data_IF_567389416131
#
_entry.id   IF_567389416131
#
_cell.length_a   1.000
_cell.length_b   1.000
_cell.length_c   1.000
_cell.angle_alpha   90.00
_cell.angle_beta   90.00
_cell.angle_gamma   90.00
#
_symmetry.space_group_name_H-M   'P 1'
#
loop_
_entity.id
_entity.type
_entity.pdbx_description
1 polymer ?
#
# COMPACT_ATOMS: atom_id res chain seq x y z
N UNK A 1 42.80 14.67 -10.38
CA UNK A 1 41.42 13.82 -9.40
C UNK A 1 41.16 12.68 -10.48
N UNK A 2 41.19 11.53 -9.80
CA UNK A 2 41.09 10.27 -10.77
C UNK A 2 39.69 10.82 -11.02
N UNK A 3 38.81 9.50 -12.35
CA UNK A 3 37.94 9.70 -12.43
C UNK A 3 36.93 8.86 -11.42
N UNK A 4 37.61 8.17 -10.31
CA UNK A 4 36.56 7.68 -9.45
C UNK A 4 36.43 8.44 -8.42
N UNK A 5 36.99 9.84 -8.54
CA UNK A 5 36.52 10.33 -7.17
C UNK A 5 35.44 11.56 -7.63
N UNK A 6 34.95 11.66 -8.91
CA UNK A 6 33.37 12.21 -9.26
C UNK A 6 32.40 11.30 -8.75
N UNK A 7 32.76 10.09 -8.66
CA UNK A 7 31.19 8.87 -8.24
C UNK A 7 30.79 9.43 -7.54
N UNK A 8 31.29 9.29 -6.24
CA UNK A 8 30.92 9.79 -4.85
C UNK A 8 30.49 10.79 -4.45
N UNK A 9 30.43 11.96 -5.09
CA UNK A 9 29.46 13.70 -4.69
C UNK A 9 28.73 13.49 -5.65
N UNK A 10 28.07 13.23 -6.49
CA UNK A 10 26.77 12.96 -7.27
C UNK A 10 25.48 12.41 -6.58
N UNK A 11 25.78 11.07 -5.87
CA UNK A 11 24.90 10.09 -5.41
C UNK A 11 24.08 11.14 -4.21
N UNK A 12 24.23 12.43 -3.67
CA UNK A 12 23.77 13.65 -2.62
C UNK A 12 23.22 14.28 -3.16
N UNK A 13 23.29 14.67 -4.55
CA UNK A 13 22.29 15.81 -5.36
C UNK A 13 20.62 15.41 -5.57
N UNK A 14 20.06 16.45 -4.64
CA UNK A 14 18.74 16.18 -4.87
C UNK A 14 18.23 16.16 -6.53
N UNK A 15 17.88 15.44 -6.88
CA UNK A 15 16.86 15.14 -8.20
C UNK A 15 16.02 15.85 -7.78
N UNK A 16 15.49 17.10 -8.95
CA UNK A 16 14.63 18.01 -9.21
C UNK A 16 13.89 16.73 -10.00
N UNK A 17 12.20 17.04 -9.50
CA UNK A 17 11.33 16.14 -10.30
C UNK A 17 10.43 17.14 -11.02
N UNK A 18 9.89 17.25 -12.35
CA UNK A 18 8.75 17.64 -12.34
C UNK A 18 7.46 17.34 -11.65
N UNK A 19 6.87 18.83 -10.98
CA UNK A 19 5.50 18.72 -10.69
C UNK A 19 4.61 19.41 -11.30
N UNK A 20 3.54 18.48 -11.37
CA UNK A 20 2.52 18.59 -12.81
C UNK A 20 1.99 20.32 -12.66
N UNK A 21 1.67 20.58 -13.47
CA UNK A 21 1.34 21.91 -13.62
C UNK A 21 -0.06 21.99 -12.89
N UNK A 22 -0.43 23.35 -12.19
CA UNK A 22 -1.42 23.77 -11.23
C UNK A 22 -1.59 22.59 -10.24
N UNK A 23 -0.89 21.58 -10.08
CA UNK A 23 -1.54 20.73 -9.04
C UNK A 23 -1.33 21.22 -7.32
N UNK A 24 -1.68 21.07 -6.59
CA UNK A 24 -1.39 21.19 -5.14
C UNK A 24 -2.35 20.01 -4.34
N UNK A 25 -1.72 19.55 -3.13
CA UNK A 25 -2.44 18.86 -2.19
C UNK A 25 -3.99 19.08 -2.13
N UNK A 26 -4.54 19.93 -2.26
CA UNK A 26 -5.77 20.71 -2.34
C UNK A 26 -6.87 20.45 -3.53
N UNK A 27 -5.74 20.28 -5.03
CA UNK A 27 -6.44 20.76 -6.37
C UNK A 27 -7.59 19.65 -6.63
N UNK A 28 -8.02 18.27 -5.81
CA UNK A 28 -8.72 17.48 -6.27
C UNK A 28 -9.64 18.18 -5.93
N UNK A 29 -9.72 19.12 -5.30
CA UNK A 29 -10.83 19.37 -4.67
C UNK A 29 -12.25 20.06 -5.69
N UNK A 30 -11.73 20.54 -6.59
CA UNK A 30 -12.11 21.18 -7.57
C UNK A 30 -12.16 20.34 -8.81
N UNK A 31 -12.11 18.84 -8.55
CA UNK A 31 -12.71 17.54 -9.17
C UNK A 31 -13.92 17.01 -8.88
N UNK A 32 -14.78 16.48 -9.87
CA UNK A 32 -15.64 15.14 -9.49
C UNK A 32 -15.01 14.49 -8.75
N UNK A 33 -15.74 14.23 -7.86
CA UNK A 33 -15.26 13.39 -6.43
C UNK A 33 -16.46 12.45 -6.00
N UNK A 34 -16.30 10.74 -6.32
CA UNK A 34 -17.56 9.84 -5.45
C UNK A 34 -16.68 9.21 -4.43
N UNK A 35 -17.72 8.48 -3.65
CA UNK A 35 -17.22 8.02 -2.55
C UNK A 35 -17.02 8.61 -1.40
N UNK A 36 -16.88 9.79 -1.80
CA UNK A 36 -16.55 10.44 0.06
C UNK A 36 -17.43 10.98 0.65
N UNK A 37 -17.82 10.76 1.84
CA UNK A 37 -19.37 10.91 2.65
C UNK A 37 -19.58 12.68 2.86
N UNK A 38 -20.68 13.05 3.09
CA UNK A 38 -21.20 13.69 3.35
C UNK A 38 -20.91 14.12 5.06
N UNK A 39 -19.97 14.64 5.62
CA UNK A 39 -19.90 15.18 6.95
C UNK A 39 -21.25 16.01 7.24
N UNK A 40 -21.85 16.40 8.07
CA UNK A 40 -22.76 17.36 8.38
C UNK A 40 -22.18 18.80 9.28
N UNK A 41 -21.14 18.51 9.61
CA UNK A 41 -20.85 19.64 10.49
C UNK A 41 -19.54 19.99 9.37
N UNK A 42 -19.14 21.24 8.53
CA UNK A 42 -17.75 21.49 8.05
C UNK A 42 -17.65 22.04 8.90
N UNK A 43 -17.07 22.86 9.37
CA UNK A 43 -16.24 23.38 10.91
C UNK A 43 -15.98 22.59 11.77
N UNK A 44 -16.52 21.29 11.88
CA UNK A 44 -16.09 20.00 12.63
C UNK A 44 -14.87 19.38 11.86
N UNK A 45 -15.20 19.55 10.26
CA UNK A 45 -14.05 18.98 9.14
C UNK A 45 -13.07 19.65 8.87
N UNK A 46 -13.12 21.04 8.96
CA UNK A 46 -11.83 22.18 9.49
C UNK A 46 -11.08 21.88 10.38
N UNK A 47 -11.59 21.92 11.12
CA UNK A 47 -10.52 21.49 12.49
C UNK A 47 -10.33 20.27 12.62
N UNK A 48 -10.74 19.34 11.90
CA UNK A 48 -10.17 17.85 12.12
C UNK A 48 -8.88 17.70 11.34
N UNK A 49 -9.08 18.13 9.98
CA UNK A 49 -8.24 18.57 9.03
C UNK A 49 -6.88 19.36 9.48
N UNK A 50 -7.06 20.28 10.62
CA UNK A 50 -6.03 21.46 10.79
C UNK A 50 -5.23 20.48 12.19
N UNK A 51 -5.76 19.61 12.78
CA UNK A 51 -5.73 18.75 13.71
C UNK A 51 -4.34 17.69 13.30
N UNK A 52 -5.36 16.99 12.12
CA UNK A 52 -4.84 16.02 11.61
C UNK A 52 -3.05 16.44 10.48
N UNK A 53 -3.27 17.56 10.32
CA UNK A 53 -1.85 18.62 9.94
C UNK A 53 -1.20 18.90 10.50
N UNK A 54 -0.95 19.30 11.51
CA UNK A 54 0.03 19.32 12.54
C UNK A 54 -0.06 17.97 13.33
N UNK A 55 -0.65 16.56 13.51
CA UNK A 55 0.60 15.49 14.14
C UNK A 55 1.63 15.16 13.40
N UNK A 56 2.29 14.66 13.40
CA UNK A 56 3.74 13.70 12.67
C UNK A 56 2.87 12.48 11.76
N UNK A 57 4.02 12.56 10.55
CA UNK A 57 3.79 11.88 9.60
C UNK A 57 3.88 9.63 10.03
N UNK A 58 2.88 9.06 9.44
CA UNK A 58 3.38 7.69 9.55
C UNK A 58 4.14 7.11 8.90
N UNK A 59 5.04 7.73 7.79
CA UNK A 59 6.13 7.32 7.13
C UNK A 59 6.90 8.13 6.44
N UNK A 60 8.11 7.69 6.15
CA UNK A 60 9.50 8.83 5.66
C UNK A 60 9.67 8.82 4.41
N UNK A 61 10.40 10.26 3.67
CA UNK A 61 10.03 9.93 2.35
C UNK A 61 11.24 9.02 1.58
N UNK A 62 11.98 8.94 2.25
CA UNK A 62 12.51 7.85 2.29
C UNK A 62 12.80 6.34 1.84
N UNK A 63 11.72 5.91 3.17
CA UNK A 63 10.83 4.78 2.77
C UNK A 63 10.67 4.66 1.92
N UNK A 64 9.47 5.38 1.35
CA UNK A 64 8.96 5.74 0.19
C UNK A 64 9.39 5.47 -1.08
N UNK A 65 11.33 6.32 -1.08
CA UNK A 65 11.87 6.17 -2.02
C UNK A 65 12.58 4.90 -2.61
N UNK A 66 12.95 4.04 -1.60
CA UNK A 66 13.44 2.74 -1.03
C UNK A 66 12.12 1.68 -1.98
N UNK A 67 11.01 1.74 -1.39
CA UNK A 67 9.77 0.94 -2.16
C UNK A 67 9.61 1.13 -3.37
N UNK A 68 10.01 2.80 -4.07
CA UNK A 68 9.56 2.67 -5.18
C UNK A 68 10.90 2.03 -6.35
N UNK A 69 12.02 2.40 -5.37
CA UNK A 69 13.21 1.29 -5.94
C UNK A 69 13.20 0.15 -6.60
N UNK A 70 12.46 -0.27 -5.31
CA UNK A 70 11.86 -2.61 -5.35
C UNK A 70 10.99 -2.69 -6.38
N UNK A 71 9.93 -1.83 -6.60
CA UNK A 71 9.20 -1.66 -7.41
C UNK A 71 9.59 -1.98 -8.98
N UNK A 72 10.17 -0.81 -8.70
CA UNK A 72 11.05 -0.69 -9.99
C UNK A 72 12.11 -1.93 -10.43
N UNK A 73 12.55 -2.49 -9.56
CA UNK A 73 13.23 -3.61 -9.86
C UNK A 73 12.05 -4.85 -9.79
N UNK A 74 11.36 -5.58 -9.39
CA UNK A 74 9.91 -5.84 -9.71
C UNK A 74 9.54 -5.62 -11.17
N UNK A 75 9.40 -4.84 -11.59
CA UNK A 75 9.14 -4.13 -13.31
C UNK A 75 10.02 -5.00 -14.17
N UNK A 76 11.14 -4.81 -13.36
CA UNK A 76 12.48 -5.73 -14.64
C UNK A 76 12.72 -7.33 -14.28
N UNK A 77 11.46 -8.10 -13.30
CA UNK A 77 11.43 -9.51 -12.83
C UNK A 77 12.86 -10.04 -11.86
N UNK A 78 13.35 -8.97 -11.41
CA UNK A 78 14.49 -9.01 -10.11
C UNK A 78 13.80 -9.21 -9.09
N UNK A 79 12.74 -9.38 -8.72
CA UNK A 79 11.62 -9.29 -7.51
C UNK A 79 10.14 -9.18 -7.76
N UNK A 80 9.77 -10.07 -6.35
CA UNK A 80 8.57 -10.44 -7.09
C UNK A 80 7.77 -9.31 -5.79
N UNK A 81 6.28 -9.35 -5.67
CA UNK A 81 5.77 -8.16 -4.58
C UNK A 81 4.21 -8.67 -4.07
N UNK A 82 4.47 -8.86 -2.85
CA UNK A 82 3.91 -9.71 -2.20
C UNK A 82 2.90 -8.33 -1.37
N UNK A 83 1.76 -8.37 -1.79
CA UNK A 83 0.45 -7.27 -1.08
C UNK A 83 -0.42 -8.04 -0.22
N UNK A 84 -0.69 -8.14 1.08
CA UNK A 84 -1.55 -8.97 1.69
C UNK A 84 -1.94 -8.15 3.11
N UNK A 85 -3.10 -8.34 3.73
CA UNK A 85 -3.41 -7.73 5.01
C UNK A 85 -5.44 -7.79 5.12
N UNK A 86 -5.64 -6.64 5.45
CA UNK A 86 -7.08 -6.46 5.81
C UNK A 86 -8.16 -6.22 4.59
N UNK A 87 -9.48 -6.36 4.59
CA UNK A 87 -10.23 -5.78 3.43
C UNK A 87 -10.42 -4.11 3.72
N UNK A 88 -11.00 -4.40 5.38
CA UNK A 88 -10.80 -3.35 6.04
C UNK A 88 -10.18 -3.46 7.54
N UNK A 89 -9.29 -2.73 8.36
CA UNK A 89 -9.26 -2.85 9.86
C UNK A 89 -10.41 -2.18 10.13
N UNK A 90 -10.55 -2.54 11.83
CA UNK A 90 -11.77 -2.16 12.33
C UNK A 90 -10.54 -1.25 13.83
N UNK A 91 -11.12 -0.06 14.22
CA UNK A 91 -10.60 0.30 15.45
C UNK A 91 -10.64 -0.56 16.58
N UNK A 92 -11.37 -1.75 16.84
CA UNK A 92 -11.88 -2.63 17.50
C UNK A 92 -10.81 -3.87 17.58
N UNK A 93 -10.50 -4.07 16.58
CA UNK A 93 -9.34 -5.05 15.87
C UNK A 93 -7.90 -4.85 16.30
N UNK A 94 -7.72 -3.35 16.49
CA UNK A 94 -6.67 -2.81 16.46
C UNK A 94 -5.79 -3.04 17.75
N UNK A 95 -5.46 -4.59 17.96
CA UNK A 95 -4.88 -5.05 19.11
C UNK A 95 -3.17 -6.22 18.84
N UNK A 96 -2.37 -6.13 19.83
CA UNK A 96 -1.46 -7.22 19.52
C UNK A 96 -1.65 -8.33 18.92
N UNK A 97 -2.59 -9.30 19.53
CA UNK A 97 -2.53 -10.87 19.13
C UNK A 97 -3.23 -10.43 17.49
N UNK A 98 -4.04 -9.73 17.21
CA UNK A 98 -4.38 -9.88 15.24
C UNK A 98 -3.35 -9.09 14.61
N UNK A 99 -2.62 -7.69 14.40
CA UNK A 99 -1.88 -7.52 14.27
C UNK A 99 -0.45 -8.47 14.14
N UNK A 100 -0.16 -9.23 14.71
CA UNK A 100 1.02 -10.09 14.91
C UNK A 100 0.60 -11.21 14.25
N UNK A 101 -0.35 -11.76 14.62
CA UNK A 101 -1.38 -12.93 13.76
C UNK A 101 -1.41 -12.65 11.93
N UNK A 102 -1.49 -11.71 11.55
CA UNK A 102 -1.65 -11.13 10.34
C UNK A 102 -0.21 -10.86 9.61
N UNK A 103 0.45 -10.24 10.42
CA UNK A 103 2.17 -10.39 9.94
C UNK A 103 2.86 -11.31 9.79
N UNK A 104 2.38 -12.18 10.86
CA UNK A 104 2.99 -13.52 10.64
C UNK A 104 2.67 -14.23 9.67
N UNK A 105 1.54 -14.07 9.06
CA UNK A 105 0.76 -14.91 7.46
C UNK A 105 1.47 -14.50 6.22
N UNK A 106 1.48 -13.04 6.40
CA UNK A 106 2.40 -12.53 5.20
C UNK A 106 3.98 -13.22 5.47
N UNK A 107 4.39 -12.79 6.52
CA UNK A 107 6.09 -13.20 6.71
C UNK A 107 6.15 -14.74 5.86
N UNK A 108 5.25 -15.77 6.26
CA UNK A 108 5.24 -17.15 5.97
C UNK A 108 4.86 -16.99 4.45
N UNK A 109 3.77 -16.37 3.87
CA UNK A 109 3.68 -16.78 2.76
C UNK A 109 5.18 -15.83 1.57
N UNK A 110 5.52 -14.57 2.19
CA UNK A 110 7.11 -14.29 1.61
C UNK A 110 7.88 -15.53 1.52
N UNK A 111 8.37 -16.41 2.84
CA UNK A 111 9.00 -17.18 3.19
C UNK A 111 8.34 -18.33 1.41
N UNK A 112 7.73 -19.32 1.34
CA UNK A 112 7.14 -19.65 0.25
C UNK A 112 6.78 -19.28 -0.97
N UNK A 113 7.04 -18.40 -1.02
CA UNK A 113 7.65 -17.16 -2.34
C UNK A 113 8.77 -17.08 -2.95
N UNK A 114 9.43 -16.73 -1.91
CA UNK A 114 11.17 -16.80 -1.67
C UNK A 114 11.27 -18.22 -2.01
N UNK A 115 10.86 -19.21 -1.63
CA UNK A 115 11.34 -20.44 -2.41
C UNK A 115 10.66 -21.18 -3.50
N UNK A 116 9.92 -20.62 -3.55
CA UNK A 116 9.52 -21.02 -5.31
C UNK A 116 9.15 -20.27 -6.23
N UNK A 117 10.17 -19.36 -6.14
CA UNK A 117 10.38 -18.54 -6.77
C UNK A 117 12.34 -17.58 -7.12
N UNK A 118 12.62 -18.36 -5.99
CA UNK A 118 14.08 -17.87 -6.28
C UNK A 118 14.34 -16.65 -6.51
N UNK A 119 13.75 -15.48 -6.02
CA UNK A 119 13.54 -13.84 -6.05
C UNK A 119 13.54 -13.50 -5.25
N UNK A 120 13.93 -12.34 -4.48
CA UNK A 120 13.60 -11.77 -3.47
C UNK A 120 12.22 -10.92 -3.25
N UNK A 121 11.45 -10.80 -1.99
CA UNK A 121 9.95 -10.96 -2.10
C UNK A 121 9.94 -9.76 -1.49
N UNK A 122 9.26 -8.57 -2.34
CA UNK A 122 8.91 -7.00 -1.36
C UNK A 122 7.56 -7.39 -0.70
N UNK A 123 7.64 -6.96 0.57
CA UNK A 123 6.39 -7.27 1.08
C UNK A 123 5.89 -6.16 1.85
N UNK A 124 4.43 -6.04 1.27
CA UNK A 124 3.57 -4.06 1.93
C UNK A 124 2.16 -4.86 2.39
N UNK A 125 2.23 -4.72 3.63
CA UNK A 125 0.79 -4.85 3.87
C UNK A 125 -0.31 -3.89 3.73
N UNK A 126 -1.48 -4.41 3.97
CA UNK A 126 -2.60 -3.74 4.02
C UNK A 126 -2.75 -3.75 5.44
N UNK A 127 -2.21 -2.52 6.21
CA UNK A 127 -1.88 -2.39 7.35
C UNK A 127 -1.91 -0.60 7.73
N UNK A 128 -2.08 -0.27 9.22
CA UNK A 128 -2.22 1.01 9.67
C UNK A 128 -2.37 1.95 8.62
N UNK A 129 -3.91 1.72 8.17
CA UNK A 129 -4.61 2.96 7.16
C UNK A 129 -5.66 2.61 6.77
N UNK A 130 -5.70 1.32 5.92
CA UNK A 130 -7.03 0.29 5.26
C UNK A 130 -8.52 0.57 6.79
N UNK A 131 -9.05 1.83 6.94
CA UNK A 131 -9.72 2.13 7.30
C UNK A 131 -10.88 2.46 6.49
N UNK A 132 -10.91 3.07 5.19
CA UNK A 132 -11.97 3.39 4.42
C UNK A 132 -12.45 1.96 3.18
N UNK A 133 -13.86 2.53 3.26
CA UNK A 133 -14.42 1.22 2.05
C UNK A 133 -15.15 1.85 1.11
N UNK A 134 -15.20 1.71 0.33
CA UNK A 134 -16.14 2.44 -1.08
C UNK A 134 -17.30 1.39 -0.98
N UNK A 135 -18.25 2.18 -1.33
CA UNK A 135 -19.53 1.01 -1.46
C UNK A 135 -20.53 1.64 -2.46
N UNK A 136 -21.09 0.41 -3.44
CA UNK A 136 -21.68 0.37 -4.49
C UNK A 136 -23.22 1.07 -4.22
N UNK A 137 -23.64 1.24 -2.84
CA UNK A 137 -24.97 2.33 -2.82
C UNK A 137 -24.57 2.93 -1.64
N UNK A 138 -25.29 4.50 -1.41
CA UNK A 138 -25.12 5.56 -0.54
C UNK A 138 -25.94 4.81 0.65
N UNK A 139 -26.68 3.99 0.87
CA UNK A 139 -28.34 3.82 1.74
C UNK A 139 -27.79 2.38 1.83
N UNK A 140 -28.06 1.43 3.04
CA UNK A 140 -28.03 0.32 3.49
C UNK A 140 -29.46 0.24 3.96
N UNK A 141 -30.78 -1.41 3.80
CA UNK A 141 -31.95 -1.06 4.20
C UNK A 141 -32.00 -2.27 4.51
N UNK A 142 -32.15 -2.83 6.00
CA UNK A 142 -32.41 -3.58 6.74
C UNK A 142 -33.87 -3.48 7.61
N UNK A 143 -34.50 -4.40 7.32
CA UNK A 143 -35.89 -4.44 8.66
C UNK A 143 -36.97 -3.37 8.13
N UNK A 144 -36.99 -2.93 6.76
CA UNK A 144 -37.44 -1.65 7.06
C UNK A 144 -37.11 -0.58 6.63
N UNK A 145 -36.05 -0.47 7.21
CA UNK A 145 -35.42 0.92 7.92
C UNK A 145 -34.10 1.62 6.97
N UNK A 146 -33.86 2.65 6.28
CA UNK A 146 -32.74 2.98 5.54
C UNK A 146 -32.04 4.01 6.24
N UNK A 147 -30.47 3.56 6.67
CA UNK A 147 -29.35 4.54 6.93
C UNK A 147 -28.15 4.68 5.55
N UNK A 148 -27.38 5.16 6.19
CA UNK A 148 -26.10 5.60 5.28
C UNK A 148 -25.51 4.45 5.25
N UNK A 149 -24.98 4.04 4.15
CA UNK A 149 -23.93 2.59 4.44
C UNK A 149 -22.84 3.01 5.39
N UNK A 150 -22.38 1.93 5.75
CA UNK A 150 -21.35 1.61 6.89
C UNK A 150 -19.81 1.98 5.50
N UNK A 151 -19.18 3.16 5.69
CA UNK A 151 -17.97 3.36 4.70
C UNK A 151 -16.55 3.05 5.17
N UNK A 152 -16.58 2.72 6.42
CA UNK A 152 -15.51 2.36 7.37
C UNK A 152 -15.27 3.15 8.72
N UNK A 153 -14.47 2.61 8.98
CA UNK A 153 -14.17 3.08 10.79
C UNK A 153 -13.63 4.31 10.63
N UNK A 154 -12.88 4.34 9.61
CA UNK A 154 -12.39 6.38 9.45
C UNK A 154 -13.39 6.83 9.11
N UNK A 155 -15.16 7.04 8.47
CA UNK A 155 -15.63 7.33 8.37
C UNK A 155 -17.27 7.44 9.38
N UNK A 156 -17.57 6.25 9.88
CA UNK A 156 -18.60 6.04 10.80
C UNK A 156 -18.63 4.47 11.06
N UNK A 157 -19.41 4.44 11.90
CA UNK A 157 -19.62 3.21 12.66
C UNK A 157 -20.04 1.88 11.79
N UNK A 158 -19.54 0.84 12.34
CA UNK A 158 -20.54 -0.64 11.88
C UNK A 158 -22.13 -0.97 12.19
N UNK A 159 -22.33 -0.51 13.47
CA UNK A 159 -23.91 -0.61 13.78
C UNK A 159 -24.37 0.09 13.76
N UNK A 160 -25.96 -0.50 13.01
CA UNK A 160 -26.99 -0.03 12.57
C UNK A 160 -28.14 0.52 12.72
N UNK A 161 -27.98 1.95 13.42
CA UNK A 161 -28.46 2.72 14.25
C UNK A 161 -28.17 4.19 13.58
N UNK A 162 -29.42 4.87 13.60
CA UNK A 162 -29.19 6.41 12.85
C UNK A 162 -27.95 7.29 13.33
N UNK A 163 -27.78 6.89 14.46
CA UNK A 163 -26.35 7.64 15.04
C UNK A 163 -24.88 7.03 14.64
N UNK A 164 -25.02 5.96 14.62
CA UNK A 164 -23.88 5.30 14.46
C UNK A 164 -23.16 5.44 12.98
N UNK A 165 -24.23 5.75 12.05
CA UNK A 165 -24.57 5.91 10.94
C UNK A 165 -23.95 7.38 10.06
N UNK A 166 -23.52 8.49 11.15
CA UNK A 166 -23.77 9.67 10.88
C UNK A 166 -21.90 9.82 10.78
N UNK A 167 -21.33 10.27 9.26
CA UNK A 167 -20.02 10.64 9.27
C UNK A 167 -19.67 11.29 10.68
N UNK A 168 -18.83 11.07 10.58
CA UNK A 168 -18.01 11.99 11.74
C UNK A 168 -16.31 12.15 11.59
N UNK A 169 -16.54 13.76 11.53
CA UNK A 169 -14.92 13.67 11.21
C UNK A 169 -13.89 13.23 12.40
N UNK A 170 -13.82 13.45 13.98
CA UNK A 170 -12.66 12.96 14.43
C UNK A 170 -12.20 11.52 13.90
N UNK A 171 -13.76 10.79 13.82
CA UNK A 171 -12.80 9.37 13.07
C UNK A 171 -11.61 9.48 12.62
N UNK A 172 -10.75 10.18 11.87
CA UNK A 172 -9.97 10.74 10.62
C UNK A 172 -8.28 10.62 12.20
N UNK A 173 -9.21 11.60 13.06
CA UNK A 173 -7.78 11.82 13.97
C UNK A 173 -7.52 9.98 14.62
N UNK A 174 -8.40 9.49 15.14
CA UNK A 174 -8.71 7.70 15.65
C UNK A 174 -8.25 7.22 14.59
N UNK A 175 -8.45 6.85 13.29
CA UNK A 175 -7.79 6.07 12.20
C UNK A 175 -6.07 6.64 12.72
N UNK A 176 -5.95 7.76 12.42
CA UNK A 176 -4.51 7.82 12.28
C UNK A 176 -3.77 7.54 13.65
N UNK A 177 -4.29 7.67 14.59
CA UNK A 177 -3.48 7.14 15.72
C UNK A 177 -3.69 5.66 16.16
N UNK A 178 -4.56 4.72 15.73
CA UNK A 178 -4.46 3.92 15.34
C UNK A 178 -3.49 3.28 14.40
N UNK A 179 -3.26 3.65 13.18
CA UNK A 179 -2.31 3.28 12.28
C UNK A 179 -1.14 4.01 12.52
N UNK A 180 -0.62 4.84 13.74
CA UNK A 180 0.38 5.34 14.71
C UNK A 180 1.07 3.81 15.01
N UNK A 181 0.24 3.60 16.19
CA UNK A 181 0.42 2.57 17.00
C UNK A 181 0.55 1.02 16.28
N UNK A 182 -0.03 0.74 15.29
CA UNK A 182 -0.06 -0.42 14.55
C UNK A 182 1.56 -0.42 13.49
N UNK A 183 1.54 0.45 13.22
CA UNK A 183 2.88 1.07 12.38
C UNK A 183 4.30 1.19 13.08
N UNK A 184 3.92 1.23 14.70
CA UNK A 184 5.02 1.42 15.52
C UNK A 184 5.12 -0.08 16.08
N UNK A 185 4.31 -0.70 16.36
CA UNK A 185 4.23 -2.08 16.76
C UNK A 185 4.62 -3.12 15.65
N UNK A 186 4.07 -2.79 14.31
CA UNK A 186 5.22 -3.71 13.53
C UNK A 186 6.33 -3.21 13.14
N UNK A 187 6.74 -2.15 13.04
CA UNK A 187 8.29 -1.39 13.29
C UNK A 187 9.28 -2.21 14.22
N UNK A 188 8.76 -2.48 15.76
CA UNK A 188 9.48 -3.21 16.80
C UNK A 188 9.80 -4.66 16.51
N UNK A 189 8.30 -5.16 16.36
CA UNK A 189 8.10 -6.61 15.83
C UNK A 189 9.58 -6.94 14.89
N UNK A 190 9.69 -6.31 13.44
CA UNK A 190 10.56 -6.68 12.74
C UNK A 190 12.14 -6.70 12.91
N UNK A 191 12.00 -5.16 13.61
CA UNK A 191 13.44 -4.93 14.32
C UNK A 191 14.00 -5.84 14.93
N UNK A 192 12.94 -6.22 15.88
CA UNK A 192 13.14 -7.05 17.46
C UNK A 192 13.44 -8.38 16.83
N UNK A 193 13.78 -8.79 15.82
CA UNK A 193 14.15 -10.40 15.15
C UNK A 193 12.87 -11.11 15.07
N UNK A 194 11.44 -10.95 15.23
CA UNK A 194 10.50 -11.27 14.83
C UNK A 194 10.04 -11.70 13.33
N UNK A 195 10.85 -11.27 12.55
CA UNK A 195 11.18 -11.71 11.16
C UNK A 195 12.73 -12.40 11.25
N UNK A 196 13.46 -13.15 11.69
CA UNK A 196 14.50 -13.94 11.80
C UNK A 196 14.46 -15.33 10.83
N UNK A 197 14.76 -15.44 10.03
CA UNK A 197 14.88 -16.53 9.33
C UNK A 197 15.77 -17.48 9.56
N UNK A 198 16.10 -17.16 11.12
CA UNK A 198 16.75 -18.31 12.23
C UNK A 198 15.94 -19.30 12.79
N UNK A 199 14.72 -18.30 13.11
CA UNK A 199 13.69 -18.93 13.92
C UNK A 199 12.84 -18.49 13.47
N UNK A 200 12.12 -19.87 12.33
CA UNK A 200 10.60 -19.73 11.36
C UNK A 200 9.86 -20.02 12.13
N UNK A 201 10.17 -21.19 13.06
CA UNK A 201 9.33 -21.39 13.97
C UNK A 201 8.05 -20.35 15.21
N UNK A 202 9.13 -19.43 15.18
CA UNK A 202 8.30 -17.88 15.86
C UNK A 202 7.17 -17.64 14.82
N UNK A 203 7.37 -17.87 13.99
CA UNK A 203 5.59 -17.76 12.96
C UNK A 203 4.94 -18.56 12.55
N UNK A 204 5.05 -20.05 13.61
CA UNK A 204 4.17 -21.40 13.41
C UNK A 204 2.68 -20.74 14.10
N UNK A 205 1.97 -21.14 12.93
CA UNK A 205 0.45 -20.77 13.69
C UNK A 205 -0.39 -21.74 13.85
N UNK A 206 -0.84 -22.25 15.26
CA UNK A 206 -1.38 -23.22 15.77
C UNK A 206 -2.18 -23.93 14.76
N UNK A 207 -2.96 -23.69 13.65
CA UNK A 207 -3.89 -23.67 12.73
C UNK A 207 -3.24 -24.39 11.60
N UNK A 208 -2.15 -24.10 11.55
CA UNK A 208 -1.65 -24.69 10.42
C UNK A 208 -1.00 -26.14 10.32
N UNK A 209 -1.49 -26.27 11.29
CA UNK A 209 -0.71 -27.63 11.63
C UNK A 209 -2.08 -28.89 11.50
N UNK A 210 -3.04 -28.47 11.05
CA UNK A 210 -4.72 -29.23 10.63
C UNK A 210 -4.38 -29.03 9.01
N UNK A 211 -3.62 -28.32 8.81
CA UNK A 211 -3.59 -27.97 6.95
C UNK A 211 -3.11 -29.71 6.41
N UNK A 212 -3.65 -30.22 5.41
CA UNK A 212 -2.89 -31.47 5.21
C UNK A 212 -1.81 -31.08 4.12
N UNK A 213 -1.51 -29.75 3.92
CA UNK A 213 -0.26 -29.36 3.52
C UNK A 213 0.88 -28.94 4.70
N UNK A 214 0.78 -28.98 5.43
CA UNK A 214 1.66 -28.37 6.97
C UNK A 214 2.68 -29.18 7.13
N UNK A 215 3.11 -30.63 6.40
CA UNK A 215 4.41 -31.27 6.53
C UNK A 215 5.20 -30.75 5.35
N UNK A 216 4.25 -30.47 4.49
CA UNK A 216 4.92 -29.95 2.83
C UNK A 216 5.81 -28.78 3.21
N UNK A 217 4.69 -27.60 4.02
CA UNK A 217 5.44 -26.64 4.60
C UNK A 217 6.73 -26.45 5.67
N UNK A 218 6.38 -27.36 6.57
CA UNK A 218 7.59 -27.63 8.06
C UNK A 218 8.58 -28.16 6.67
N UNK A 219 8.83 -29.08 5.93
CA UNK A 219 10.04 -29.71 5.11
C UNK A 219 10.56 -28.55 4.55
N UNK A 220 9.68 -27.15 3.70
CA UNK A 220 10.52 -26.21 2.82
C UNK A 220 11.46 -25.03 4.19
N UNK A 221 10.27 -25.05 5.12
CA UNK A 221 11.01 -24.12 6.09
C UNK A 221 12.37 -24.83 6.76
N UNK A 222 12.61 -25.92 7.21
CA UNK A 222 13.60 -26.40 7.63
C UNK A 222 14.68 -26.87 6.73
N UNK A 223 14.15 -26.86 5.33
CA UNK A 223 15.51 -26.75 4.11
C UNK A 223 15.98 -25.31 3.55
N UNK A 224 15.27 -24.69 4.18
CA UNK A 224 15.70 -22.85 4.22
C UNK A 224 16.43 -22.30 5.60
N UNK A 225 16.07 -23.01 6.18
CA UNK A 225 17.30 -22.98 7.62
C UNK A 225 18.47 -23.48 7.70
N UNK A 226 18.38 -25.08 6.96
CA UNK A 226 19.70 -25.66 6.48
C UNK A 226 20.51 -24.79 5.75
N UNK A 227 19.77 -24.13 4.79
CA UNK A 227 20.70 -23.28 3.85
C UNK A 227 21.14 -22.56 4.08
N UNK A 228 20.41 -21.24 5.27
CA UNK A 228 21.03 -20.22 5.51
C UNK A 228 22.25 -20.79 6.30
N UNK A 229 22.18 -21.78 7.70
CA UNK A 229 22.94 -22.33 8.48
C UNK A 229 24.39 -22.48 7.33
N UNK A 230 24.24 -23.22 6.39
CA UNK A 230 25.15 -23.96 5.24
C UNK A 230 26.27 -22.32 4.46
N UNK A 231 25.30 -21.11 4.78
CA UNK A 231 25.82 -20.43 3.89
C UNK A 231 26.78 -19.25 4.94
N UNK A 232 26.16 -19.20 6.33
CA UNK A 232 27.08 -19.13 7.39
C UNK A 232 28.41 -19.55 7.82
N UNK A 233 27.85 -21.35 7.41
CA UNK A 233 29.27 -21.86 7.95
C UNK A 233 30.14 -21.58 6.79
N UNK A 234 30.10 -21.20 5.03
CA UNK A 234 30.87 -21.12 4.62
C UNK A 234 31.75 -19.67 4.32
N UNK A 235 30.78 -18.84 5.23
CA UNK A 235 31.48 -17.71 4.88
C UNK A 235 31.55 -16.99 6.37
N UNK A 236 32.32 -17.73 7.03
CA UNK A 236 32.38 -17.58 8.52
C UNK A 236 31.81 -16.51 9.43
N UNK A 237 30.65 -16.27 8.85
CA UNK A 237 29.96 -14.82 9.49
C UNK A 237 28.76 -15.22 9.55
N UNK A 238 27.90 -14.39 10.71
CA UNK A 238 26.70 -14.75 10.32
C UNK A 238 25.97 -13.51 9.35
N UNK A 239 24.76 -14.21 8.32
CA UNK A 239 24.35 -13.50 7.74
C UNK A 239 23.16 -12.38 8.37
N UNK A 240 23.78 -11.19 8.48
CA UNK A 240 22.80 -10.44 9.28
C UNK A 240 22.30 -9.75 8.23
N UNK A 241 21.79 -9.83 7.10
CA UNK A 241 20.97 -9.19 6.04
C UNK A 241 19.66 -10.08 6.44
N UNK A 242 19.90 -11.14 6.75
CA UNK A 242 18.86 -11.53 6.57
C UNK A 242 18.03 -11.77 7.93
N UNK A 243 18.35 -10.39 9.09
CA UNK A 243 17.86 -10.16 10.22
C UNK A 243 16.07 -9.34 9.99
N UNK A 244 16.84 -8.26 9.19
CA UNK A 244 16.48 -6.95 8.37
C UNK A 244 15.34 -7.76 7.39
N UNK A 245 14.13 -7.68 7.71
CA UNK A 245 13.40 -7.72 6.25
C UNK A 245 12.16 -6.28 6.49
N UNK A 246 12.41 -5.86 4.69
CA UNK A 246 11.93 -4.67 4.53
C UNK A 246 10.23 -4.88 4.32
N UNK A 247 9.71 -4.38 5.33
CA UNK A 247 7.92 -4.14 5.04
C UNK A 247 7.32 -2.81 4.84
N UNK A 248 6.13 -2.38 4.13
CA UNK A 248 5.94 -1.26 3.67
C UNK A 248 4.54 -1.71 4.24
N UNK A 249 3.59 -0.43 4.48
CA UNK A 249 2.37 -0.07 4.58
C UNK A 249 1.51 0.53 2.57
N UNK A 250 0.42 -0.21 2.81
CA UNK A 250 -0.47 0.12 1.62
C UNK A 250 -1.91 0.78 2.21
N UNK A 251 -2.57 1.77 1.27
CA UNK A 251 -4.01 1.20 1.91
C UNK A 251 -4.43 2.45 0.62
N UNK A 252 -6.15 2.08 0.41
CA UNK A 252 -6.86 2.53 -0.42
C UNK A 252 -6.73 4.26 0.01
N UNK A 253 -6.44 5.15 -0.72
CA UNK A 253 -6.56 6.64 -0.99
C UNK A 253 -7.77 6.96 -0.81
N UNK A 254 -8.45 6.63 -0.16
CA UNK A 254 -10.09 6.80 -0.58
C UNK A 254 -10.31 8.38 -0.06
N UNK A 255 -10.26 8.80 1.31
CA UNK A 255 -10.98 9.44 2.01
C UNK A 255 -9.88 11.02 1.51
N UNK A 256 -9.98 11.61 0.66
CA UNK A 256 -9.26 12.39 0.49
C UNK A 256 -8.96 13.82 1.35
N UNK A 257 -10.06 13.89 2.34
CA UNK A 257 -9.31 14.86 3.18
C UNK A 257 -8.30 14.53 3.98
N UNK A 258 -7.92 13.51 4.76
CA UNK A 258 -7.18 12.52 5.37
C UNK A 258 -6.14 12.19 4.72
N UNK A 259 -6.18 12.20 3.27
CA UNK A 259 -4.47 11.96 2.30
C UNK A 259 -4.22 12.88 1.89
N UNK A 260 -5.20 14.11 2.16
CA UNK A 260 -4.27 15.69 1.87
C UNK A 260 -3.91 16.10 2.91
N UNK A 261 -4.64 15.87 4.53
CA UNK A 261 -3.92 16.52 5.70
C UNK A 261 -2.55 15.37 5.69
N UNK A 262 -2.35 14.72 5.63
CA UNK A 262 -1.28 13.99 5.22
C UNK A 262 -0.05 14.24 3.99
N UNK A 263 -0.62 14.67 3.66
CA UNK A 263 0.57 15.16 2.35
C UNK A 263 1.39 16.13 2.50
N UNK A 264 2.68 16.20 2.65
CA UNK A 264 4.05 16.91 2.62
C UNK A 264 4.79 16.78 1.96
N UNK A 265 6.01 18.52 1.91
CA UNK A 265 7.21 18.53 1.30
C UNK A 265 7.70 17.85 2.54
N UNK A 266 9.23 17.51 2.39
CA UNK A 266 10.10 17.25 3.43
C UNK A 266 11.31 17.86 3.04
N UNK A 267 12.41 17.84 3.69
CA UNK A 267 13.19 18.67 4.03
C UNK A 267 14.32 17.59 3.50
N UNK A 268 15.16 17.92 2.34
CA UNK A 268 15.89 17.50 1.33
C UNK A 268 15.58 16.87 0.82
N UNK A 269 14.06 16.59 0.04
CA UNK A 269 13.79 15.86 -1.24
C UNK A 269 12.72 16.48 -1.89
N UNK A 270 12.58 16.76 -3.27
CA UNK A 270 11.87 17.64 -4.13
C UNK A 270 10.61 17.06 -3.98
N UNK A 271 9.56 17.71 -4.31
CA UNK A 271 7.90 17.44 -4.38
C UNK A 271 7.30 16.71 -3.04
N UNK A 272 6.02 16.04 -3.64
CA UNK A 272 5.16 15.83 -2.23
C UNK A 272 4.85 14.81 -2.62
N UNK A 273 4.78 14.58 -0.84
CA UNK A 273 4.70 13.03 -0.69
C UNK A 273 3.46 12.84 0.40
N UNK A 274 2.54 12.03 0.10
CA UNK A 274 1.57 11.44 1.33
C UNK A 274 2.51 10.40 2.00
N UNK A 275 2.22 11.07 3.51
CA UNK A 275 3.25 10.11 4.33
C UNK A 275 2.44 9.69 5.20
N UNK A 276 0.47 9.43 4.28
CA UNK A 276 -0.04 8.54 5.54
C UNK A 276 -0.03 6.65 5.52
N UNK A 277 1.26 7.03 4.22
CA UNK A 277 1.56 5.26 3.82
C UNK A 277 2.63 5.28 2.76
N UNK A 278 3.13 4.01 2.55
CA UNK A 278 4.28 3.63 1.85
C UNK A 278 3.44 3.81 0.28
N UNK A 279 2.67 3.00 -0.05
CA UNK A 279 1.88 2.98 -1.33
C UNK A 279 0.72 2.68 -1.55
N UNK A 280 0.03 3.86 -1.48
CA UNK A 280 -1.33 4.29 -1.74
C UNK A 280 -1.78 3.63 -3.15
N UNK A 281 -2.98 3.38 -3.06
CA UNK A 281 -3.91 2.80 -4.38
C UNK A 281 -5.04 3.45 -4.23
N UNK A 282 -5.65 3.55 -5.85
CA UNK A 282 -6.93 4.09 -6.54
C UNK A 282 -8.10 3.31 -6.52
N UNK A 283 -8.88 2.58 -6.08
CA UNK A 283 -9.82 1.96 -6.64
C UNK A 283 -10.77 2.15 -7.65
N UNK A 284 -11.49 1.06 -8.43
CA UNK A 284 -11.99 0.90 -9.17
C UNK A 284 -13.16 2.19 -9.47
N UNK A 285 -13.44 2.07 -8.11
CA UNK A 285 -14.80 3.21 -8.23
C UNK A 285 -14.12 4.50 -7.89
N UNK A 286 -13.37 4.58 -8.26
CA UNK A 286 -12.66 6.05 -7.94
C UNK A 286 -11.73 6.43 -8.92
N UNK A 287 -11.27 5.80 -9.70
CA UNK A 287 -10.28 5.53 -10.85
C UNK A 287 -10.72 6.49 -12.32
N UNK A 288 -11.56 7.59 -11.91
CA UNK A 288 -12.03 8.18 -13.22
C UNK A 288 -11.14 8.87 -13.45
N UNK A 289 -10.78 9.14 -15.33
CA UNK A 289 -9.44 9.68 -15.42
C UNK A 289 -9.21 11.94 -15.19
N UNK A 290 -10.36 11.98 -15.06
CA UNK A 290 -10.75 13.41 -14.73
C UNK A 290 -11.43 13.37 -13.09
N UNK A 291 -11.13 12.74 -12.19
CA UNK A 291 -11.17 12.57 -11.06
C UNK A 291 -10.55 13.02 -10.02
N UNK A 292 -10.98 13.43 -8.72
CA UNK A 292 -10.85 13.88 -7.36
C UNK A 292 -9.07 12.82 -7.13
N UNK A 293 -9.52 11.82 -7.12
CA UNK A 293 -8.37 10.65 -6.68
C UNK A 293 -7.34 10.46 -8.19
N UNK A 294 -7.67 10.89 -9.34
CA UNK A 294 -6.45 10.98 -10.47
C UNK A 294 -5.90 12.05 -9.97
N UNK A 295 -6.70 13.18 -9.91
CA UNK A 295 -5.45 14.90 -9.57
C UNK A 295 -4.98 14.35 -8.75
N UNK A 296 -5.62 13.65 -7.26
CA UNK A 296 -4.57 14.18 -6.13
C UNK A 296 -3.06 12.98 -6.06
N UNK A 297 -3.62 12.01 -7.07
CA UNK A 297 -2.41 11.26 -7.05
C UNK A 297 -1.15 10.97 -8.30
N UNK A 298 -1.66 12.00 -9.14
CA UNK A 298 -0.72 12.43 -10.44
C UNK A 298 0.46 13.51 -9.73
N UNK A 299 0.38 13.87 -8.46
CA UNK A 299 1.58 15.22 -7.90
C UNK A 299 1.79 14.43 -6.71
N UNK A 300 1.57 13.76 -6.15
CA UNK A 300 1.97 12.94 -5.19
C UNK A 300 3.17 12.11 -5.69
N UNK A 301 4.40 11.77 -4.54
CA UNK A 301 5.67 11.33 -4.99
C UNK A 301 5.70 9.61 -4.53
N UNK A 302 4.83 9.12 -4.35
CA UNK A 302 4.80 7.46 -3.47
C UNK A 302 4.46 6.66 -5.19
N UNK A 303 5.50 5.51 -4.84
CA UNK A 303 4.76 4.47 -5.85
C UNK A 303 3.20 4.29 -5.56
N UNK A 304 2.39 4.44 -6.70
CA UNK A 304 1.07 4.20 -6.60
C UNK A 304 0.62 3.19 -7.16
N UNK A 305 -0.79 2.37 -6.81
CA UNK A 305 -1.46 1.49 -7.54
C UNK A 305 -2.59 1.55 -8.25
N UNK A 306 -3.18 1.18 -9.03
CA UNK A 306 -4.27 1.38 -9.62
C UNK A 306 -5.15 0.30 -9.86
N UNK A 307 -5.95 -0.01 -9.28
CA UNK A 307 -7.19 -1.18 -9.71
C UNK A 307 -7.89 -1.20 -11.09
N UNK A 308 -7.23 -2.38 -11.91
CA UNK A 308 -7.67 -2.54 -13.42
C UNK A 308 -9.14 -3.42 -13.20
N UNK A 309 -10.33 -3.18 -13.22
CA UNK A 309 -11.03 -4.21 -13.49
C UNK A 309 -11.34 -4.69 -15.13
N UNK A 310 -12.68 -5.74 -15.47
CA UNK A 310 -12.49 -6.27 -16.55
C UNK A 310 -13.55 -5.04 -17.76
N UNK A 311 -14.10 -4.11 -16.94
CA UNK A 311 -14.06 -3.14 -18.22
C UNK A 311 -13.36 -2.18 -18.51
N UNK A 312 -12.09 -2.26 -18.22
CA UNK A 312 -10.84 -1.44 -18.49
C UNK A 312 -10.66 -1.84 -20.35
N UNK A 313 -10.34 -0.69 -20.86
CA UNK A 313 -9.90 -0.48 -22.29
C UNK A 313 -8.45 0.47 -22.83
N UNK A 314 -7.96 -0.52 -23.74
CA UNK A 314 -6.34 -0.35 -23.87
C UNK A 314 -6.32 1.11 -23.81
N UNK A 315 -7.27 2.32 -24.62
CA UNK A 315 -7.09 3.18 -24.80
C UNK A 315 -7.21 4.38 -23.27
N UNK A 316 -8.24 3.68 -22.51
CA UNK A 316 -8.26 4.32 -21.31
C UNK A 316 -7.29 4.21 -20.43
N UNK A 317 -6.69 3.01 -20.43
CA UNK A 317 -5.59 2.98 -19.80
C UNK A 317 -4.14 3.52 -20.14
N UNK A 318 -4.29 4.01 -20.90
CA UNK A 318 -2.97 4.16 -22.43
C UNK A 318 -2.92 5.68 -20.98
N UNK A 319 -4.51 6.22 -21.58
CA UNK A 319 -4.16 8.08 -21.02
C UNK A 319 -4.30 8.36 -19.62
N UNK A 320 -4.39 6.87 -18.66
CA UNK A 320 -4.01 6.55 -17.29
C UNK A 320 -3.47 6.75 -16.84
N UNK A 321 -1.85 5.85 -17.79
CA UNK A 321 -0.86 5.56 -17.34
C UNK A 321 -0.47 7.54 -17.70
N UNK A 322 -0.57 7.64 -18.97
CA UNK A 322 -0.35 9.23 -19.20
C UNK A 322 -0.19 10.25 -18.17
N UNK A 323 -1.16 10.11 -17.57
CA UNK A 323 -1.62 11.03 -16.49
C UNK A 323 -0.69 10.39 -15.00
N UNK A 324 -0.63 9.63 -14.73
CA UNK A 324 -0.33 9.24 -13.38
C UNK A 324 1.41 8.68 -13.39
N UNK A 325 1.86 8.59 -14.21
CA UNK A 325 3.35 8.32 -14.77
C UNK A 325 4.01 8.57 -15.97
N UNK A 326 3.64 10.64 -16.45
CA UNK A 326 4.20 11.04 -17.35
C UNK A 326 5.57 11.05 -18.12
N UNK A 327 6.43 10.44 -17.15
CA UNK A 327 7.89 10.27 -17.23
C UNK A 327 8.71 9.11 -17.48
N UNK A 328 7.27 8.01 -17.15
CA UNK A 328 7.96 6.30 -17.78
C UNK A 328 8.88 6.40 -16.16
N UNK A 329 8.67 6.93 -14.80
CA UNK A 329 9.87 6.51 -13.94
C UNK A 329 9.70 5.08 -13.33
N UNK A 330 10.73 4.68 -13.45
CA UNK A 330 10.59 3.50 -12.82
C UNK A 330 10.04 2.99 -11.48
N UNK A 331 9.05 2.03 -11.78
CA UNK A 331 8.44 1.96 -9.90
C UNK A 331 7.66 2.22 -9.40
N UNK A 332 7.24 3.36 -10.42
CA UNK A 332 5.94 4.72 -10.20
C UNK A 332 4.76 4.13 -9.86
N UNK A 333 4.43 3.04 -11.31
CA UNK A 333 2.88 2.66 -11.20
C UNK A 333 3.27 1.06 -11.47
N UNK A 334 1.99 1.04 -10.50
CA UNK A 334 1.08 -0.67 -9.98
C UNK A 334 0.03 -0.86 -10.71
N UNK A 335 -0.12 -1.83 -12.11
CA UNK A 335 -1.21 -1.88 -12.63
C UNK A 335 -2.29 -3.43 -11.34
N UNK A 336 -3.25 -3.25 -11.12
CA UNK A 336 -3.59 -4.05 -10.17
C UNK A 336 -4.62 -4.82 -10.39
N UNK A 337 -4.84 -6.25 -11.59
CA UNK A 337 -5.92 -6.21 -12.12
C UNK A 337 -6.49 -7.24 -11.52
N UNK A 338 -7.97 -6.91 -11.47
CA UNK A 338 -9.04 -7.71 -10.59
C UNK A 338 -10.33 -7.99 -11.88
N UNK A 339 -9.99 -8.93 -13.10
CA UNK A 339 -10.50 -9.37 -13.84
C UNK A 339 -11.71 -10.28 -13.73
N UNK A 340 -11.23 -11.18 -12.35
CA UNK A 340 -12.29 -12.21 -12.35
C UNK A 340 -12.24 -13.78 -12.93
N UNK A 341 -11.85 -15.01 -12.72
CA UNK A 341 -11.06 -15.99 -12.82
C UNK A 341 -12.07 -16.59 -14.49
N UNK A 342 -13.30 -16.07 -14.39
CA UNK A 342 -14.00 -16.53 -16.08
C UNK A 342 -13.89 -15.62 -16.58
N UNK A 343 -12.87 -14.05 -16.61
CA UNK A 343 -12.74 -13.22 -17.88
C UNK A 343 -11.69 -12.87 -18.07
N UNK A 344 -10.15 -13.37 -17.24
CA UNK A 344 -8.94 -13.11 -17.17
C UNK A 344 -8.48 -13.56 -18.33
N UNK A 345 -8.65 -15.00 -18.47
CA UNK A 345 -7.79 -15.48 -20.53
C UNK A 345 -8.24 -14.51 -21.25
N UNK A 346 -9.22 -13.70 -21.28
CA UNK A 346 -9.96 -13.06 -22.44
C UNK A 346 -9.70 -11.62 -22.49
N UNK A 347 -9.50 -10.99 -21.15
CA UNK A 347 -9.40 -9.22 -21.05
C UNK A 347 -7.81 -8.90 -20.96
N UNK A 348 -7.33 -9.47 -20.00
CA UNK A 348 -5.99 -9.27 -19.60
C UNK A 348 -5.20 -9.01 -20.65
N UNK A 349 -4.75 -10.09 -21.61
CA UNK A 349 -4.07 -9.85 -22.85
C UNK A 349 -3.62 -8.76 -23.33
N UNK A 350 -5.07 -8.41 -23.72
CA UNK A 350 -4.81 -7.15 -24.76
C UNK A 350 -4.58 -5.64 -24.21
N UNK A 351 -4.40 -5.92 -22.76
CA UNK A 351 -4.24 -4.78 -21.59
C UNK A 351 -2.49 -5.21 -21.59
N UNK A 352 -1.94 -6.04 -21.50
CA UNK A 352 -0.60 -6.36 -21.26
C UNK A 352 -0.32 -5.95 -22.48
N UNK A 353 -0.74 -6.27 -24.05
CA UNK A 353 0.15 -6.59 -25.50
C UNK A 353 -0.01 -5.11 -25.20
N UNK A 354 -0.77 -4.17 -25.27
CA UNK A 354 -1.02 -2.49 -25.32
C UNK A 354 -0.23 -2.02 -24.43
N UNK A 355 0.46 -1.94 -23.26
CA UNK A 355 1.54 -1.85 -22.51
C UNK A 355 3.05 -2.03 -23.01
N UNK A 356 2.95 -3.50 -23.85
CA UNK A 356 4.12 -3.85 -23.75
C UNK A 356 4.30 -2.99 -25.45
N UNK A 357 3.65 -2.78 -26.76
CA UNK A 357 3.27 -1.95 -27.72
C UNK A 357 4.07 -0.56 -27.76
N UNK A 358 3.49 0.05 -26.50
CA UNK A 358 3.87 1.39 -25.81
C UNK A 358 5.03 1.46 -24.83
N UNK A 359 5.62 0.77 -24.68
CA UNK A 359 6.74 0.56 -23.85
C UNK A 359 6.52 0.90 -22.73
N UNK A 360 5.34 1.22 -21.88
CA UNK A 360 5.05 1.94 -20.74
C UNK A 360 5.99 0.80 -19.41
N UNK A 361 6.59 1.49 -18.58
CA UNK A 361 6.99 0.83 -17.22
C UNK A 361 5.93 0.57 -16.46
N UNK A 362 5.27 -0.33 -16.28
CA UNK A 362 4.55 -0.45 -14.81
C UNK A 362 4.58 -1.96 -14.60
N UNK A 363 4.28 -1.77 -13.32
CA UNK A 363 4.29 -3.31 -12.75
C UNK A 363 2.40 -3.84 -12.22
N UNK A 364 2.37 -5.50 -12.93
CA UNK A 364 1.65 -5.73 -13.11
C UNK A 364 1.85 -6.87 -11.86
N UNK A 365 0.48 -6.82 -10.89
CA UNK A 365 0.11 -7.28 -10.06
C UNK A 365 -1.49 -8.37 -9.78
N UNK A 366 -1.46 -9.00 -9.68
CA UNK A 366 -2.86 -9.98 -9.34
C UNK A 366 -3.79 -9.66 -7.90
#
# INVERSE_FOLDING_TARGET
>A
MSPADRSSQDRNALQPVNLPEGWAPDSWRARPATQLPAYPDADALQEAFRELRALPPLVTSWEIIALKQHLAEAQEGKRFLLQGGDCAESFAECSSDVISNRLKVLLQMSLVLVHGLRLPVVRVGRFAGQYAKPRSADDETRDGVTLPSYRGDIVNAPGFTAEERVPDPRRMIKAHARSAMTMNFVRALIDGGFADLHHPEYWDLRWVRHSPLADEYHRMVASIGDAVRFMETLSGSQVHNLNRVDFYTAHEALLLPYEEAQTRQVPRQWGWFNLSTHFPWIGMRTAALDGAHVEYFRGIRNPIAVKVGPSATPDALLRLIDVLNPEDEPGRLTLVHRMGAAQIADKLPTLLDTGRRDCRRVLWVC
#
